data_IF_169252775647
#
_entry.id   IF_169252775647
#
_cell.length_a   1.000
_cell.length_b   1.000
_cell.length_c   1.000
_cell.angle_alpha   90.00
_cell.angle_beta   90.00
_cell.angle_gamma   90.00
#
_symmetry.space_group_name_H-M   'P 1'
#
loop_
_entity.id
_entity.type
_entity.pdbx_description
1 polymer ?
#
# COMPACT_ATOMS: atom_id res chain seq x y z
N UNK A 1 -2.85 32.53 41.31
CA UNK A 1 -2.49 31.49 41.19
C UNK A 1 -2.40 30.75 39.44
N UNK A 2 -3.40 31.43 38.80
CA UNK A 2 -3.74 31.17 37.32
C UNK A 2 -2.63 31.44 36.04
N UNK A 3 -1.81 32.67 36.53
CA UNK A 3 -1.12 33.43 35.29
C UNK A 3 0.77 31.82 35.18
N UNK A 4 0.75 30.98 35.82
CA UNK A 4 1.89 30.50 35.49
C UNK A 4 1.50 28.97 34.85
N UNK A 5 0.24 28.57 35.33
CA UNK A 5 0.15 27.38 34.70
C UNK A 5 -0.61 27.79 32.82
N UNK A 6 -0.76 29.53 32.96
CA UNK A 6 -1.21 28.77 30.99
C UNK A 6 0.43 29.30 30.41
N UNK A 7 1.20 29.24 31.03
CA UNK A 7 2.83 29.17 30.54
C UNK A 7 3.33 28.06 30.05
N UNK A 8 2.95 26.86 30.96
CA UNK A 8 3.16 25.12 30.84
C UNK A 8 2.03 24.80 29.97
N UNK A 9 0.93 25.07 29.46
CA UNK A 9 0.31 24.61 28.61
C UNK A 9 0.72 25.30 27.13
N UNK A 10 1.39 26.30 26.80
CA UNK A 10 1.46 26.54 26.08
C UNK A 10 2.71 26.08 25.28
N UNK A 11 3.38 25.32 25.69
CA UNK A 11 4.32 24.67 25.80
C UNK A 11 4.60 23.20 24.87
N UNK A 12 3.44 22.44 25.04
CA UNK A 12 2.91 20.80 24.71
C UNK A 12 2.48 20.58 23.41
N UNK A 13 2.69 21.51 22.61
CA UNK A 13 2.29 20.99 21.49
C UNK A 13 3.64 21.03 19.95
N UNK A 14 4.61 20.72 20.01
CA UNK A 14 5.64 20.35 19.57
C UNK A 14 5.59 18.90 19.00
N UNK A 15 4.92 18.44 17.85
CA UNK A 15 5.15 17.58 16.57
C UNK A 15 5.92 16.52 17.00
N UNK A 16 4.89 15.83 17.02
CA UNK A 16 4.71 14.09 16.45
C UNK A 16 4.26 13.85 14.88
N UNK A 17 5.34 14.75 13.95
CA UNK A 17 5.01 14.22 12.55
C UNK A 17 5.58 13.19 12.13
N UNK A 18 5.48 12.13 12.71
CA UNK A 18 6.29 11.11 12.46
C UNK A 18 6.87 10.81 11.35
N UNK A 19 7.47 10.66 10.88
CA UNK A 19 8.39 10.50 9.39
C UNK A 19 7.36 9.36 8.58
N UNK A 20 6.48 9.57 7.95
CA UNK A 20 5.55 8.47 7.13
C UNK A 20 7.12 7.79 5.93
N UNK A 21 7.79 7.00 6.14
CA UNK A 21 8.94 6.43 5.78
C UNK A 21 8.01 6.07 4.59
N UNK A 22 7.17 7.13 3.11
CA UNK A 22 7.30 6.72 2.22
C UNK A 22 8.11 5.34 1.92
N UNK A 23 7.94 4.05 1.35
CA UNK A 23 8.92 2.91 1.06
C UNK A 23 9.24 3.49 -0.06
N UNK A 24 10.71 4.08 -0.53
CA UNK A 24 11.27 4.06 -1.71
C UNK A 24 9.80 3.47 -2.65
N UNK A 25 10.00 4.03 -4.25
CA UNK A 25 9.37 3.38 -4.80
C UNK A 25 10.30 2.75 -5.95
N UNK A 26 11.30 1.82 -5.24
CA UNK A 26 12.01 0.76 -5.59
C UNK A 26 11.44 0.13 -7.06
N UNK A 27 11.39 0.96 -7.74
CA UNK A 27 10.66 0.89 -9.60
C UNK A 27 11.79 -0.16 -10.62
N UNK A 28 12.21 -1.15 -9.38
CA UNK A 28 12.38 -2.39 -9.58
C UNK A 28 11.35 -3.81 -9.62
N UNK A 29 10.08 -3.12 -8.40
CA UNK A 29 9.40 -4.48 -7.57
C UNK A 29 8.35 -3.90 -8.54
N UNK A 30 8.02 -4.92 -9.24
CA UNK A 30 6.21 -4.51 -10.13
C UNK A 30 5.77 -6.03 -10.00
N UNK A 31 4.58 -6.19 -9.78
CA UNK A 31 3.80 -7.47 -10.44
C UNK A 31 3.95 -7.24 -12.25
N UNK A 32 3.89 -8.92 -12.34
CA UNK A 32 3.88 -8.82 -13.66
C UNK A 32 2.77 -9.57 -13.97
N UNK A 33 1.94 -8.90 -15.35
CA UNK A 33 0.26 -9.54 -15.51
C UNK A 33 0.59 -10.69 -16.78
N UNK A 34 -0.20 -11.50 -17.38
CA UNK A 34 -0.06 -12.11 -18.83
C UNK A 34 0.39 -11.61 -19.88
N UNK A 35 -0.35 -10.18 -20.11
CA UNK A 35 -0.44 -9.32 -21.11
C UNK A 35 1.07 -8.91 -21.17
N UNK A 36 1.97 -8.80 -20.17
CA UNK A 36 2.70 -8.19 -19.74
C UNK A 36 3.43 -7.23 -19.05
N UNK A 37 1.57 -6.55 -18.55
CA UNK A 37 1.74 -5.45 -18.43
C UNK A 37 2.37 -5.70 -16.68
N UNK A 38 3.01 -4.41 -16.09
CA UNK A 38 3.72 -4.21 -14.72
C UNK A 38 2.53 -3.35 -13.63
N UNK A 39 2.33 -3.43 -12.63
CA UNK A 39 1.32 -2.98 -11.50
C UNK A 39 2.21 -3.20 -10.58
N UNK A 40 2.34 -1.31 -9.81
CA UNK A 40 2.94 -1.16 -8.47
C UNK A 40 2.15 -2.17 -7.76
N UNK A 41 2.93 -2.25 -6.19
CA UNK A 41 2.61 -2.39 -5.47
C UNK A 41 1.38 -1.84 -4.65
N UNK A 42 0.06 -2.46 -4.07
CA UNK A 42 -1.03 -2.26 -3.86
C UNK A 42 -1.86 -2.05 -5.26
N UNK A 43 -1.46 -1.80 -6.20
CA UNK A 43 -2.40 -1.93 -7.83
C UNK A 43 -3.48 -3.42 -7.66
N UNK A 44 -4.54 -3.08 -7.97
CA UNK A 44 -5.44 -4.50 -8.53
C UNK A 44 -5.52 -4.94 -9.54
N UNK A 45 -5.33 -6.14 -10.22
CA UNK A 45 -5.91 -6.29 -11.52
C UNK A 45 -6.64 -8.09 -11.84
N UNK A 46 -7.02 -8.23 -12.37
CA UNK A 46 -7.55 -9.46 -12.92
C UNK A 46 -6.81 -10.32 -13.57
N UNK A 47 -6.55 -10.99 -12.88
CA UNK A 47 -6.00 -12.44 -13.27
C UNK A 47 -6.02 -13.57 -13.81
N UNK A 48 -5.52 -14.28 -14.57
CA UNK A 48 -6.34 -15.31 -15.87
C UNK A 48 -5.64 -16.22 -16.15
N UNK A 49 -5.38 -16.93 -15.75
CA UNK A 49 -4.11 -18.30 -15.54
C UNK A 49 -5.42 -19.62 -16.00
N UNK A 50 -5.06 -20.74 -16.95
CA UNK A 50 -6.10 -21.95 -16.80
C UNK A 50 -7.20 -21.73 -17.04
N UNK A 51 -7.98 -20.84 -17.71
CA UNK A 51 -9.52 -20.77 -17.76
C UNK A 51 -10.00 -20.10 -16.18
N UNK A 52 -9.36 -20.18 -15.57
CA UNK A 52 -10.08 -19.31 -14.18
C UNK A 52 -9.52 -17.71 -14.07
N UNK A 53 -10.32 -16.99 -13.15
CA UNK A 53 -10.20 -16.02 -13.13
C UNK A 53 -10.33 -14.93 -11.54
N UNK A 54 -9.58 -14.65 -11.23
CA UNK A 54 -9.64 -13.82 -9.78
C UNK A 54 -8.91 -12.58 -9.90
N UNK A 55 -9.79 -11.63 -9.12
CA UNK A 55 -8.85 -10.42 -8.79
C UNK A 55 -7.77 -10.20 -7.61
N UNK A 56 -6.76 -9.86 -7.55
CA UNK A 56 -5.78 -9.97 -7.09
C UNK A 56 -5.33 -8.38 -6.80
N UNK A 57 -4.21 -7.98 -5.67
CA UNK A 57 -3.53 -7.07 -5.42
C UNK A 57 -2.07 -7.60 -5.27
N UNK A 58 -1.00 -6.31 -6.38
CA UNK A 58 0.30 -6.64 -6.26
C UNK A 58 0.54 -6.47 -4.69
N UNK A 59 0.94 -7.38 -3.94
CA UNK A 59 1.69 -7.40 -2.82
C UNK A 59 3.24 -7.70 -2.64
N UNK A 60 4.20 -7.48 -1.47
CA UNK A 60 5.31 -7.93 -1.04
C UNK A 60 5.12 -8.51 -0.25
N UNK A 61 5.70 -10.12 -0.55
CA UNK A 61 5.39 -11.15 0.70
C UNK A 61 6.80 -11.59 0.96
N UNK A 62 7.02 -11.43 2.04
CA UNK A 62 9.24 -11.86 1.97
C UNK A 62 10.09 -11.28 1.38
N UNK A 63 9.71 -10.13 1.22
CA UNK A 63 10.40 -9.48 0.17
C UNK A 63 10.09 -9.78 -1.86
N UNK A 64 9.25 -10.58 -1.89
CA UNK A 64 8.91 -11.24 -3.42
C UNK A 64 7.58 -9.97 -3.40
N UNK A 65 7.72 -9.65 -4.25
CA UNK A 65 6.20 -9.46 -5.15
C UNK A 65 5.53 -10.50 -5.93
N UNK A 66 4.01 -10.28 -5.29
CA UNK A 66 3.31 -11.31 -5.00
C UNK A 66 1.90 -10.70 -5.45
N UNK A 67 1.05 -11.87 -6.40
CA UNK A 67 -0.14 -11.31 -6.53
C UNK A 67 -1.38 -11.80 -5.95
N UNK A 68 -1.58 -11.56 -4.47
CA UNK A 68 -2.50 -11.65 -3.44
C UNK A 68 -3.60 -11.50 -4.09
N UNK A 69 -4.55 -12.76 -4.06
CA UNK A 69 -6.30 -13.17 -4.14
C UNK A 69 -6.84 -12.52 -3.42
N UNK A 70 -7.67 -11.43 -3.85
CA UNK A 70 -8.80 -10.80 -2.94
C UNK A 70 -10.47 -11.57 -3.11
N UNK A 71 -10.60 -11.92 -4.32
CA UNK A 71 -11.74 -12.85 -4.11
C UNK A 71 -11.35 -13.66 -6.05
N UNK A 72 -12.86 -14.70 -6.04
CA UNK A 72 -12.98 -15.02 -7.39
C UNK A 72 -13.89 -14.38 -8.03
N UNK A 73 -13.11 -14.51 -9.27
CA UNK A 73 -14.00 -13.81 -10.73
C UNK A 73 -13.20 -12.24 -10.73
N UNK A 74 -13.52 -11.83 -11.51
CA UNK A 74 -13.16 -10.02 -11.79
C UNK A 74 -14.61 -9.06 -12.52
N UNK A 75 -14.16 -7.99 -11.46
CA UNK A 75 -15.40 -6.89 -12.16
C UNK A 75 -15.60 -6.98 -13.49
N UNK A 76 -17.13 -7.36 -13.87
CA UNK A 76 -17.65 -6.51 -14.97
C UNK A 76 -18.21 -5.68 -15.02
N UNK A 77 -18.57 -4.42 -16.08
CA UNK A 77 -18.39 -3.21 -15.84
C UNK A 77 -20.04 -2.96 -15.96
#
# INVERSE_FOLDING_TARGET
MERRYAKWIATLLLVAAGSIAAAHPDSRCTCRNRDGMKYELGEIACIRVGGASYLARCEMELNVTTWRKLRDGCPTA
#
